data_IF_910909525116
#
_entry.id   IF_910909525116
#
_cell.length_a   1.000
_cell.length_b   1.000
_cell.length_c   1.000
_cell.angle_alpha   90.00
_cell.angle_beta   90.00
_cell.angle_gamma   90.00
#
_symmetry.space_group_name_H-M   'P 1'
#
loop_
_entity.id
_entity.type
_entity.pdbx_description
1 polymer ?
#
# COMPACT_ATOMS: atom_id res chain seq x y z
N UNK A 1 2.71 -26.16 -16.42
CA UNK A 1 1.79 -26.30 -15.11
C UNK A 1 2.12 -24.27 -14.64
N UNK A 2 1.37 -23.20 -14.98
CA UNK A 2 1.74 -22.17 -14.77
C UNK A 2 0.71 -22.08 -13.05
N UNK A 3 1.42 -22.47 -12.46
CA UNK A 3 0.77 -22.67 -10.61
C UNK A 3 1.47 -21.45 -9.87
N UNK A 4 1.86 -20.00 -11.19
CA UNK A 4 2.70 -19.06 -10.32
C UNK A 4 2.03 -18.40 -9.20
N UNK A 5 2.25 -18.14 -8.25
CA UNK A 5 1.97 -16.67 -6.98
C UNK A 5 2.19 -15.63 -7.84
N UNK A 6 1.19 -15.01 -7.77
CA UNK A 6 1.09 -13.11 -8.52
C UNK A 6 1.69 -12.37 -7.43
N UNK A 7 2.67 -12.02 -7.65
CA UNK A 7 3.34 -10.62 -6.66
C UNK A 7 3.30 -9.22 -7.57
N UNK A 8 2.76 -8.39 -6.68
CA UNK A 8 2.55 -7.01 -7.19
C UNK A 8 2.97 -5.93 -6.57
N UNK A 9 3.73 -5.02 -7.27
CA UNK A 9 3.79 -3.76 -6.80
C UNK A 9 2.79 -2.95 -5.57
N UNK A 10 3.19 -1.92 -5.10
CA UNK A 10 1.82 -1.49 -4.21
C UNK A 10 0.70 -1.30 -4.65
N UNK A 11 0.58 -1.35 -6.56
CA UNK A 11 -1.11 -0.71 -6.87
C UNK A 11 -0.97 -1.94 -7.87
N UNK A 12 -2.32 -2.62 -7.83
CA UNK A 12 -2.76 -3.70 -8.74
C UNK A 12 -3.03 -3.38 -9.77
N UNK A 13 -3.84 -2.04 -9.62
CA UNK A 13 -4.67 -1.63 -11.49
C UNK A 13 -4.80 -0.41 -10.92
N UNK A 14 -5.24 0.67 -12.37
CA UNK A 14 -5.80 2.02 -12.01
C UNK A 14 -7.32 2.69 -11.72
N UNK A 15 -7.80 1.05 -11.98
CA UNK A 15 -9.33 1.81 -11.80
C UNK A 15 -9.68 -0.12 -11.13
N UNK A 16 -10.91 0.33 -10.25
CA UNK A 16 -11.60 -0.61 -9.16
C UNK A 16 -12.34 -1.59 -10.32
N UNK A 17 -12.65 -1.04 -11.52
CA UNK A 17 -13.36 -2.36 -12.71
C UNK A 17 -12.39 -3.22 -13.16
N UNK A 18 -10.99 -3.09 -13.14
CA UNK A 18 -10.04 -3.76 -13.32
C UNK A 18 -9.25 -4.67 -12.14
N UNK A 19 -8.88 -3.77 -11.34
CA UNK A 19 -9.32 -4.71 -9.97
C UNK A 19 -9.81 -6.17 -9.89
N UNK A 20 -11.42 -5.73 -9.56
CA UNK A 20 -12.39 -6.75 -9.55
C UNK A 20 -12.18 -7.80 -10.80
N UNK A 21 -12.30 -7.25 -12.16
CA UNK A 21 -11.51 -8.15 -13.38
C UNK A 21 -10.60 -9.50 -12.77
N UNK A 22 -8.80 -8.87 -12.59
CA UNK A 22 -8.02 -9.64 -11.97
C UNK A 22 -8.57 -10.11 -10.54
N UNK A 23 -8.85 -9.98 -9.95
CA UNK A 23 -9.52 -10.70 -8.77
C UNK A 23 -10.78 -11.75 -9.14
N UNK A 24 -11.39 -11.71 -10.00
CA UNK A 24 -11.73 -13.01 -10.35
C UNK A 24 -11.29 -13.78 -11.38
N UNK A 25 -10.08 -13.37 -12.04
CA UNK A 25 -9.16 -14.24 -12.70
C UNK A 25 -8.69 -14.95 -11.77
N UNK A 26 -8.16 -14.33 -10.16
CA UNK A 26 -7.27 -15.34 -9.36
C UNK A 26 -8.07 -15.97 -9.22
N UNK A 27 -9.39 -15.77 -8.48
CA UNK A 27 -10.02 -16.95 -7.57
C UNK A 27 -10.46 -17.89 -8.94
N UNK A 28 -10.41 -17.96 -10.00
CA UNK A 28 -11.00 -19.05 -10.89
C UNK A 28 -9.45 -19.93 -10.95
N UNK A 29 -8.31 -18.99 -11.29
CA UNK A 29 -6.89 -19.86 -11.61
C UNK A 29 -6.35 -20.36 -10.17
N UNK A 30 -7.59 -20.38 -8.87
CA UNK A 30 -6.98 -20.40 -7.74
C UNK A 30 -5.27 -20.67 -7.07
N UNK A 31 -4.73 -19.27 -7.52
CA UNK A 31 -3.88 -18.76 -7.30
C UNK A 31 -3.60 -17.78 -6.00
N UNK A 32 -2.71 -18.04 -4.92
CA UNK A 32 -2.23 -16.86 -4.35
C UNK A 32 -1.75 -15.23 -4.92
N UNK A 33 -2.40 -14.21 -4.77
CA UNK A 33 -1.59 -13.12 -5.35
C UNK A 33 -1.77 -12.57 -3.46
N UNK A 34 0.09 -11.70 -3.76
CA UNK A 34 0.68 -10.89 -2.80
C UNK A 34 0.65 -9.48 -3.38
N UNK A 35 0.45 -8.41 -2.37
CA UNK A 35 0.75 -7.29 -2.57
C UNK A 35 1.94 -6.78 -1.77
N UNK A 36 2.92 -6.24 -2.72
CA UNK A 36 4.12 -5.77 -1.72
C UNK A 36 3.59 -4.51 -0.96
N UNK A 37 3.41 -4.90 0.43
CA UNK A 37 3.28 -3.32 1.46
C UNK A 37 4.34 -3.96 2.19
N UNK A 38 5.60 -3.62 1.92
CA UNK A 38 7.08 -3.87 2.99
C UNK A 38 7.01 -3.12 3.95
N UNK A 39 6.06 -2.09 4.01
CA UNK A 39 5.76 -1.01 5.10
C UNK A 39 5.31 -1.64 6.66
N UNK A 40 4.15 -2.44 5.82
CA UNK A 40 3.11 -3.37 6.90
C UNK A 40 4.32 -3.92 7.95
N UNK A 41 5.30 -4.96 7.31
CA UNK A 41 6.02 -5.85 8.06
C UNK A 41 7.30 -5.32 8.13
N UNK A 42 6.85 -4.11 9.01
CA UNK A 42 8.30 -3.42 9.65
C UNK A 42 7.92 -3.30 11.39
N UNK A 43 8.98 -3.67 11.77
CA UNK A 43 9.21 -3.76 13.32
C UNK A 43 7.84 -3.21 14.19
N UNK A 44 8.33 -1.55 13.64
CA UNK A 44 7.44 -0.54 14.35
C UNK A 44 6.03 -0.87 14.44
N UNK A 45 5.60 -1.38 12.89
CA UNK A 45 4.27 -1.61 12.79
C UNK A 45 3.60 -2.68 13.12
N UNK A 46 4.42 -3.62 13.22
CA UNK A 46 3.77 -5.13 13.77
C UNK A 46 3.67 -4.41 15.51
N UNK A 47 4.42 -4.10 15.97
CA UNK A 47 4.49 -3.95 17.40
C UNK A 47 3.34 -2.99 17.42
N UNK A 48 3.44 -1.83 16.66
CA UNK A 48 2.14 -0.99 17.30
C UNK A 48 0.49 -2.06 17.07
N UNK A 49 0.76 -2.86 15.93
CA UNK A 49 -0.69 -3.76 15.58
C UNK A 49 -0.81 -3.89 16.94
N UNK A 50 0.34 -5.05 17.82
CA UNK A 50 -0.08 -5.24 18.88
C UNK A 50 -0.56 -4.65 19.87
N UNK A 51 0.02 -3.49 20.35
CA UNK A 51 -0.74 -2.31 21.35
C UNK A 51 -2.04 -2.03 21.01
N UNK A 52 -2.14 -2.33 20.06
CA UNK A 52 -3.62 -1.34 19.65
C UNK A 52 -4.80 -3.13 19.77
N UNK A 53 -3.98 -4.21 19.54
CA UNK A 53 -4.73 -5.54 19.17
C UNK A 53 -5.33 -5.59 20.44
N UNK A 54 -4.24 -5.16 21.60
CA UNK A 54 -4.49 -6.04 23.03
C UNK A 54 -5.20 -4.90 23.85
N UNK A 55 -5.15 -4.08 23.28
CA UNK A 55 -6.27 -2.20 23.90
C UNK A 55 -5.46 -1.71 24.80
N UNK A 56 -4.08 -1.44 25.00
CA UNK A 56 -3.22 -0.78 25.79
C UNK A 56 -3.30 0.54 25.83
N UNK A 57 -3.66 0.93 24.73
CA UNK A 57 -4.06 2.16 24.50
C UNK A 57 -5.32 2.81 24.12
N UNK A 58 -6.32 2.23 25.02
CA UNK A 58 -7.60 2.22 25.14
C UNK A 58 -8.31 2.33 23.65
N UNK A 59 -9.17 3.41 23.36
CA UNK A 59 -9.95 3.94 22.63
C UNK A 59 -9.10 4.54 21.43
N UNK A 60 -8.82 3.80 20.22
CA UNK A 60 -8.38 4.88 18.84
C UNK A 60 -8.84 6.15 18.67
N UNK A 61 -8.18 7.20 18.96
CA UNK A 61 -9.16 8.42 18.56
C UNK A 61 -8.76 8.84 17.25
N UNK A 62 -7.36 9.02 16.59
CA UNK A 62 -7.04 9.11 15.24
C UNK A 62 -5.52 8.43 15.38
N UNK A 63 -5.50 8.14 13.94
CA UNK A 63 -4.06 7.41 13.50
C UNK A 63 -3.97 8.06 12.11
N UNK A 64 -2.95 8.73 12.04
CA UNK A 64 -2.44 9.26 11.14
C UNK A 64 -0.74 8.43 10.39
N UNK A 65 -0.69 8.24 9.08
CA UNK A 65 0.32 7.97 8.21
C UNK A 65 0.86 8.98 7.65
N UNK A 66 2.24 9.31 7.25
CA UNK A 66 3.25 10.20 6.64
C UNK A 66 3.56 9.21 5.59
N UNK A 67 3.71 9.61 4.22
CA UNK A 67 4.77 8.40 3.49
C UNK A 67 5.73 9.41 3.70
N UNK A 68 7.05 8.84 3.90
CA UNK A 68 8.51 9.90 3.93
C UNK A 68 8.49 9.62 2.09
N UNK A 69 8.43 10.86 1.60
CA UNK A 69 8.47 10.68 0.04
C UNK A 69 10.13 10.43 -0.15
N UNK A 70 10.83 9.43 -0.64
CA UNK A 70 12.02 9.49 -1.61
C UNK A 70 11.54 9.81 -3.01
N UNK A 71 12.53 10.38 -3.66
CA UNK A 71 12.29 11.00 -5.03
C UNK A 71 12.33 9.92 -5.79
N UNK A 72 11.24 9.60 -6.23
CA UNK A 72 10.90 8.12 -7.33
C UNK A 72 11.06 9.01 -8.53
N UNK A 73 12.15 8.47 -9.06
CA UNK A 73 12.30 9.00 -10.52
C UNK A 73 11.90 7.97 -11.85
N UNK A 74 11.01 7.91 -12.19
CA UNK A 74 10.72 7.01 -13.12
C UNK A 74 9.96 7.98 -14.36
N UNK A 75 10.48 8.07 -16.06
CA UNK A 75 9.61 8.87 -16.73
C UNK A 75 8.05 8.65 -16.96
N UNK A 76 7.60 6.74 -16.74
CA UNK A 76 6.68 6.27 -17.04
C UNK A 76 5.34 6.55 -16.24
N UNK A 77 5.50 7.41 -15.12
CA UNK A 77 4.51 7.83 -14.30
C UNK A 77 3.67 9.50 -15.37
N UNK A 78 2.27 9.09 -14.84
CA UNK A 78 1.64 10.38 -15.53
C UNK A 78 1.88 11.08 -14.29
N UNK A 79 2.41 12.87 -15.01
CA UNK A 79 2.69 13.58 -14.00
C UNK A 79 1.67 14.37 -13.87
N UNK A 80 0.69 14.28 -13.34
CA UNK A 80 -0.07 15.24 -12.37
C UNK A 80 -0.22 15.60 -10.84
N UNK A 81 1.55 16.20 -11.29
CA UNK A 81 2.09 17.29 -10.30
C UNK A 81 0.98 18.43 -9.77
N UNK A 82 0.21 17.97 -8.78
CA UNK A 82 -0.13 19.26 -8.02
C UNK A 82 1.44 19.95 -6.92
N UNK A 83 1.82 20.74 -7.38
CA UNK A 83 3.02 21.34 -6.60
C UNK A 83 2.74 21.74 -4.91
N UNK A 84 2.27 21.29 -4.16
CA UNK A 84 2.72 21.53 -2.90
C UNK A 84 3.63 22.35 -2.38
N UNK A 85 3.91 23.52 -2.35
CA UNK A 85 3.90 25.03 -2.12
C UNK A 85 4.47 24.52 -0.33
N UNK A 86 5.45 23.80 0.17
CA UNK A 86 5.66 24.05 1.83
C UNK A 86 5.86 25.63 2.32
N UNK A 87 5.98 25.39 3.58
CA UNK A 87 5.67 27.44 3.73
C UNK A 87 7.39 27.85 3.65
N UNK A 88 7.27 28.67 3.42
CA UNK A 88 9.22 29.37 3.10
C UNK A 88 8.47 29.58 4.93
N UNK A 89 10.27 28.98 5.47
CA UNK A 89 10.91 29.85 5.90
C UNK A 89 11.99 31.07 5.95
N UNK A 90 11.49 31.93 6.20
CA UNK A 90 12.54 32.88 6.66
C UNK A 90 14.13 32.24 7.10
#
# INVERSE_FOLDING_TARGET
MAGGHIFTENVISLTLAECDDIWESIRQADVALTVSLPRLNMSFIQAAQQLVGDGSLGELALVGAWPCRGRFRQPCLPVHAGACRGPHSD
#
